data_IF_337040159136
#
_entry.id   IF_337040159136
#
_cell.length_a   1.000
_cell.length_b   1.000
_cell.length_c   1.000
_cell.angle_alpha   90.00
_cell.angle_beta   90.00
_cell.angle_gamma   90.00
#
_symmetry.space_group_name_H-M   'P 1'
#
loop_
_entity.id
_entity.type
_entity.pdbx_description
1 polymer ?
#
# COMPACT_ATOMS: atom_id res chain seq x y z
N UNK A 1 37.45 -2.96 -9.02
CA UNK A 1 36.94 -4.54 -9.08
C UNK A 1 35.16 -3.87 -9.05
N UNK A 2 34.58 -4.11 -10.11
CA UNK A 2 33.07 -4.02 -10.81
C UNK A 2 32.49 -5.27 -10.04
N UNK A 3 31.84 -4.91 -9.07
CA UNK A 3 30.92 -6.43 -9.04
C UNK A 3 29.59 -6.44 -10.01
N UNK A 4 29.27 -7.11 -10.57
CA UNK A 4 27.64 -7.61 -11.61
C UNK A 4 27.31 -8.71 -10.78
N UNK A 5 26.06 -7.66 -9.95
CA UNK A 5 25.02 -8.31 -9.56
C UNK A 5 23.73 -9.40 -10.07
N UNK A 6 24.25 -10.21 -10.50
CA UNK A 6 23.25 -11.25 -11.43
C UNK A 6 21.93 -11.12 -10.97
N UNK A 7 21.25 -10.42 -11.72
CA UNK A 7 19.54 -10.74 -11.94
C UNK A 7 19.04 -12.41 -11.65
N UNK A 8 18.70 -12.65 -10.81
CA UNK A 8 18.07 -14.00 -10.39
C UNK A 8 16.41 -13.39 -10.41
N UNK A 9 15.59 -14.17 -11.51
CA UNK A 9 14.47 -14.08 -10.98
C UNK A 9 13.44 -15.21 -10.76
N UNK A 10 14.10 -15.41 -9.42
CA UNK A 10 13.72 -16.58 -8.69
C UNK A 10 13.46 -15.61 -7.29
N UNK A 11 14.58 -14.78 -6.95
CA UNK A 11 14.09 -14.15 -5.97
C UNK A 11 13.20 -13.15 -5.74
N UNK A 12 12.19 -12.92 -4.71
CA UNK A 12 11.11 -12.02 -5.09
C UNK A 12 12.14 -10.34 -5.02
N UNK A 13 11.37 -9.66 -5.50
CA UNK A 13 11.59 -8.32 -5.60
C UNK A 13 11.44 -7.30 -4.16
N UNK A 14 9.98 -8.47 -3.24
CA UNK A 14 9.78 -7.72 -2.42
C UNK A 14 9.46 -8.62 -1.49
N UNK A 15 9.96 -8.35 0.04
CA UNK A 15 9.53 -9.03 1.13
C UNK A 15 9.18 -8.29 2.16
N UNK A 16 8.50 -9.42 3.05
CA UNK A 16 7.84 -8.83 4.71
C UNK A 16 8.80 -7.96 5.47
N UNK A 17 9.76 -8.03 5.31
CA UNK A 17 10.55 -7.09 6.36
C UNK A 17 11.32 -5.49 5.24
N UNK A 18 11.11 -5.75 4.39
CA UNK A 18 11.03 -4.49 3.65
C UNK A 18 10.66 -3.17 4.47
N UNK A 19 11.09 -2.03 4.27
CA UNK A 19 10.81 -0.82 4.85
C UNK A 19 9.89 0.10 3.87
N UNK A 20 8.64 0.62 4.39
CA UNK A 20 7.69 1.29 3.72
C UNK A 20 7.85 2.59 3.16
N UNK A 21 9.49 2.77 2.98
CA UNK A 21 9.62 4.44 3.21
C UNK A 21 9.59 4.16 1.22
N UNK A 22 9.42 5.61 0.24
CA UNK A 22 9.54 5.59 -0.75
C UNK A 22 10.25 5.05 -1.84
N UNK A 23 11.95 5.73 -0.50
CA UNK A 23 12.73 5.65 -2.23
C UNK A 23 13.23 4.69 -1.88
N UNK A 24 13.94 4.22 -3.81
CA UNK A 24 14.32 2.98 -3.86
C UNK A 24 13.25 1.80 -4.17
N UNK A 25 11.79 2.31 -4.22
CA UNK A 25 10.75 1.48 -4.80
C UNK A 25 10.36 1.65 -6.35
N UNK A 26 10.00 0.36 -6.64
CA UNK A 26 9.53 0.49 -8.31
C UNK A 26 8.53 0.87 -8.36
N UNK A 27 8.14 1.56 -10.11
CA UNK A 27 6.75 2.60 -10.57
C UNK A 27 5.52 1.28 -10.45
N UNK A 28 4.68 1.74 -10.13
CA UNK A 28 3.59 1.19 -10.49
C UNK A 28 3.55 1.08 -11.97
N UNK A 29 3.26 -0.64 -12.41
CA UNK A 29 3.24 -0.54 -13.76
C UNK A 29 1.81 -0.74 -14.21
N UNK A 30 1.59 -1.30 -15.77
CA UNK A 30 0.18 -0.39 -16.56
C UNK A 30 -0.88 -1.40 -16.01
N UNK A 31 -0.78 -2.65 -15.55
CA UNK A 31 -1.84 -3.20 -15.10
C UNK A 31 -2.40 -2.91 -14.02
N UNK A 32 -1.86 -1.53 -12.88
CA UNK A 32 -2.38 -1.45 -12.20
C UNK A 32 -3.48 0.18 -12.18
N UNK A 33 -4.07 0.02 -13.43
CA UNK A 33 -5.22 0.63 -14.32
C UNK A 33 -6.17 1.32 -13.48
N UNK A 34 -6.24 0.54 -11.95
CA UNK A 34 -7.25 1.12 -11.18
C UNK A 34 -7.10 1.43 -9.69
N UNK A 35 -5.92 1.98 -9.41
CA UNK A 35 -5.12 2.14 -8.70
C UNK A 35 -5.38 4.01 -9.28
N UNK A 36 -5.92 4.93 -8.24
CA UNK A 36 -5.84 6.61 -8.66
C UNK A 36 -5.00 6.81 -8.56
N UNK A 37 -4.53 7.66 -9.58
CA UNK A 37 -3.13 8.59 -9.68
C UNK A 37 -2.83 9.53 -8.16
N UNK A 38 -4.23 9.95 -7.88
CA UNK A 38 -3.73 10.66 -6.46
C UNK A 38 -3.89 9.71 -4.97
N UNK A 39 -3.43 8.56 -5.22
CA UNK A 39 -2.92 7.83 -4.03
C UNK A 39 -1.44 7.53 -4.31
N UNK A 40 -0.92 7.51 -6.24
CA UNK A 40 0.65 7.21 -5.41
C UNK A 40 0.92 8.60 -5.19
N UNK A 41 0.50 9.78 -5.91
CA UNK A 41 1.15 11.29 -5.53
C UNK A 41 0.95 11.66 -3.93
N UNK A 42 0.31 11.17 -3.34
CA UNK A 42 -0.17 11.13 -1.55
C UNK A 42 0.66 10.34 -1.30
N UNK A 43 1.19 9.08 -1.78
CA UNK A 43 2.18 8.00 -1.02
C UNK A 43 3.37 8.62 -1.36
N UNK A 44 3.71 9.49 -2.67
CA UNK A 44 4.99 9.90 -2.53
C UNK A 44 5.35 11.26 -1.23
N UNK A 45 4.28 12.08 -1.20
CA UNK A 45 4.10 13.36 -0.51
C UNK A 45 4.51 12.63 0.96
N UNK A 46 3.96 11.76 1.42
CA UNK A 46 4.31 11.04 2.82
C UNK A 46 5.42 9.98 3.22
N UNK A 47 5.83 10.08 1.79
CA UNK A 47 6.74 9.46 2.05
C UNK A 47 7.14 7.81 2.01
N UNK A 48 5.84 7.23 1.73
CA UNK A 48 5.41 5.72 1.86
C UNK A 48 5.69 5.39 0.41
N UNK A 49 5.66 4.13 0.15
CA UNK A 49 6.12 3.48 -1.18
C UNK A 49 5.24 3.28 -1.90
N UNK A 50 4.49 3.93 -2.87
CA UNK A 50 3.24 3.94 -3.85
C UNK A 50 3.39 2.49 -4.13
N UNK A 51 4.31 1.49 -4.22
CA UNK A 51 4.08 -0.02 -4.51
C UNK A 51 3.18 -0.74 -3.24
N UNK A 52 3.48 -0.24 -1.93
CA UNK A 52 3.25 -0.72 -1.15
C UNK A 52 1.52 -0.18 -0.60
N UNK A 53 1.59 1.57 -1.15
CA UNK A 53 -0.20 2.07 -0.73
C UNK A 53 -0.92 1.04 -1.92
N UNK A 54 -0.30 1.05 -3.38
CA UNK A 54 -1.05 0.61 -4.18
C UNK A 54 -1.94 -0.90 -3.68
N UNK A 55 -1.21 -1.73 -2.95
CA UNK A 55 -1.06 -3.32 -2.68
C UNK A 55 -2.36 -3.20 -1.44
N UNK A 56 -2.22 -2.70 -0.22
CA UNK A 56 -2.62 -2.25 0.51
C UNK A 56 -4.09 -1.89 0.32
N UNK A 57 -3.79 -0.53 -0.61
CA UNK A 57 -5.33 -0.28 -1.54
C UNK A 57 -6.01 -1.32 -2.43
N UNK A 58 -5.50 -2.15 -2.96
CA UNK A 58 -6.47 -3.32 -3.83
C UNK A 58 -6.57 -4.29 -3.22
N UNK A 59 -5.96 -4.54 -2.02
CA UNK A 59 -6.46 -6.00 -0.93
C UNK A 59 -7.82 -5.22 -0.32
N UNK A 60 -7.56 -4.01 0.49
CA UNK A 60 -8.59 -3.18 1.49
C UNK A 60 -10.22 -2.91 0.45
N UNK A 61 -9.86 -2.86 -0.16
CA UNK A 61 -11.23 -2.01 -1.73
C UNK A 61 -11.27 -3.49 -2.64
N UNK A 62 -10.59 -4.29 -2.57
CA UNK A 62 -11.06 -5.74 -3.75
C UNK A 62 -11.31 -4.77 -5.48
N UNK A 63 -9.67 -4.65 -5.42
CA UNK A 63 -9.73 -3.55 -6.33
C UNK A 63 -10.70 -2.79 -7.23
N UNK A 64 -10.95 -2.26 -6.12
CA UNK A 64 -11.36 -0.80 -5.99
C UNK A 64 -12.95 -0.42 -6.04
N UNK A 65 -13.70 -2.49 -5.83
CA UNK A 65 -15.11 -2.63 -6.11
C UNK A 65 -15.93 -2.52 -4.90
N UNK A 66 -15.24 -2.46 -3.11
CA UNK A 66 -15.63 -2.51 -1.69
C UNK A 66 -16.80 -1.40 -2.19
N UNK A 67 -17.89 -1.66 -1.49
CA UNK A 67 -19.02 -0.22 -1.11
C UNK A 67 -18.63 0.75 0.12
N UNK A 68 -17.43 0.10 0.77
CA UNK A 68 -17.23 1.02 1.54
C UNK A 68 -16.00 2.25 0.55
N UNK A 69 -15.35 1.95 -0.06
CA UNK A 69 -14.38 2.47 -0.89
C UNK A 69 -15.70 3.71 -1.73
N UNK A 70 -16.56 3.02 -2.57
CA UNK A 70 -17.54 3.25 -3.85
C UNK A 70 -18.59 3.84 -3.34
N UNK A 71 -18.93 4.12 -1.81
CA UNK A 71 -20.11 4.89 -1.25
C UNK A 71 -19.57 5.76 0.01
N UNK A 72 -18.78 5.58 0.55
CA UNK A 72 -17.27 6.24 1.47
C UNK A 72 -16.59 6.86 1.29
N UNK A 73 -15.91 6.65 0.29
CA UNK A 73 -14.70 7.07 -0.21
C UNK A 73 -13.74 6.58 1.05
N UNK A 74 -13.87 5.67 1.56
CA UNK A 74 -12.89 4.47 2.41
C UNK A 74 -12.36 3.55 2.24
N UNK A 75 -10.81 3.66 1.63
CA UNK A 75 -10.33 2.91 1.16
C UNK A 75 -9.45 2.43 1.81
N UNK A 76 -9.72 1.79 2.89
CA UNK A 76 -8.59 0.68 3.76
C UNK A 76 -9.38 0.65 5.21
N UNK A 77 -10.88 0.47 5.10
CA UNK A 77 -11.62 -0.07 5.99
C UNK A 77 -11.66 0.58 7.37
N UNK A 78 -11.25 2.22 7.37
CA UNK A 78 -11.26 2.95 8.21
C UNK A 78 -12.17 3.29 9.07
N UNK A 79 -12.42 2.71 10.50
CA UNK A 79 -13.62 2.61 11.35
C UNK A 79 -13.34 4.00 12.51
N UNK A 80 -15.19 4.41 12.03
CA UNK A 80 -15.22 5.42 12.90
C UNK A 80 -16.48 5.15 14.00
N UNK A 81 -15.74 4.24 15.13
CA UNK A 81 -16.71 3.78 16.19
C UNK A 81 -17.29 2.27 15.59
N UNK A 82 -18.54 2.10 15.61
CA UNK A 82 -19.17 1.00 14.92
C UNK A 82 -19.64 0.97 13.37
N UNK A 83 -18.95 1.89 12.82
CA UNK A 83 -19.04 1.86 11.45
C UNK A 83 -18.26 2.53 10.89
N UNK A 84 -18.24 2.26 9.40
CA UNK A 84 -17.17 3.05 8.36
C UNK A 84 -16.90 4.02 8.28
N UNK A 85 -15.64 4.78 8.47
CA UNK A 85 -15.69 6.07 8.41
C UNK A 85 -16.26 6.63 6.94
N UNK A 86 -16.83 7.73 6.83
CA UNK A 86 -17.31 8.49 5.92
C UNK A 86 -16.35 9.97 5.63
N UNK A 87 -15.82 9.86 3.95
CA UNK A 87 -15.18 11.18 3.64
C UNK A 87 -16.17 11.71 2.59
N UNK A 88 -15.87 12.98 2.79
CA UNK A 88 -16.15 14.33 1.58
C UNK A 88 -15.80 13.55 0.23
N UNK A 89 -14.41 13.09 0.09
CA UNK A 89 -14.25 12.79 -1.24
C UNK A 89 -13.39 11.95 -1.14
N UNK A 90 -12.85 10.95 -2.14
CA UNK A 90 -11.79 10.12 -2.52
C UNK A 90 -10.22 10.33 -2.07
N UNK A 91 -10.60 11.84 -2.35
CA UNK A 91 -9.03 12.22 -1.80
C UNK A 91 -8.60 12.46 -0.12
N UNK A 92 -9.90 12.79 0.30
CA UNK A 92 -9.78 12.84 1.63
C UNK A 92 -9.86 11.65 2.04
N UNK A 93 -10.53 10.66 1.67
CA UNK A 93 -10.43 9.34 2.55
C UNK A 93 -8.74 8.40 2.37
N UNK A 94 -8.19 8.74 0.73
CA UNK A 94 -6.63 8.24 0.60
C UNK A 94 -6.07 8.70 1.26
N UNK A 95 -6.07 10.46 1.56
CA UNK A 95 -5.25 11.01 2.62
C UNK A 95 -5.25 11.00 4.00
N UNK A 96 -6.63 10.30 4.70
CA UNK A 96 -6.21 9.85 5.87
C UNK A 96 -6.10 8.13 6.01
N UNK A 97 -6.07 7.00 4.72
CA UNK A 97 -5.19 6.19 4.55
C UNK A 97 -3.15 6.62 5.09
N UNK A 98 -3.14 7.29 4.03
CA UNK A 98 -1.51 7.62 4.27
C UNK A 98 -1.11 8.09 5.39
N UNK A 99 -1.74 9.01 6.33
CA UNK A 99 -1.24 9.66 7.03
C UNK A 99 -1.64 8.17 8.41
N UNK A 100 -2.55 7.75 8.58
CA UNK A 100 -1.80 6.09 9.46
C UNK A 100 -0.80 5.39 9.32
N UNK A 101 -0.63 4.95 7.92
CA UNK A 101 0.71 4.62 7.40
C UNK A 101 1.70 5.24 7.84
N UNK A 102 2.03 6.95 8.09
CA UNK A 102 2.93 7.92 8.13
C UNK A 102 3.35 7.83 9.48
N UNK A 103 1.67 7.46 10.58
CA UNK A 103 1.93 7.50 12.29
C UNK A 103 2.33 5.96 12.18
N UNK A 104 1.60 5.18 11.70
CA UNK A 104 2.59 4.02 11.83
C UNK A 104 3.87 3.74 11.99
N UNK A 105 4.54 4.59 10.53
CA UNK A 105 5.84 4.57 10.73
C UNK A 105 6.77 6.05 11.82
N UNK A 106 6.51 6.56 11.65
CA UNK A 106 6.56 7.10 12.92
C UNK A 106 6.97 6.56 14.81
N UNK A 107 5.83 5.79 14.64
CA UNK A 107 6.10 5.31 16.16
C UNK A 107 6.64 3.75 15.54
N UNK A 108 7.35 3.35 14.91
CA UNK A 108 8.58 2.23 14.45
C UNK A 108 7.98 1.18 13.47
N UNK A 109 6.85 1.21 13.41
CA UNK A 109 6.29 0.22 12.23
C UNK A 109 6.63 0.56 11.46
N UNK A 110 7.91 0.50 10.59
CA UNK A 110 8.50 0.61 9.40
C UNK A 110 9.04 -0.26 8.36
N UNK A 111 8.22 -1.72 8.99
CA UNK A 111 8.37 -2.79 7.35
C UNK A 111 6.69 -3.06 7.31
N UNK A 112 6.72 -3.82 6.27
CA UNK A 112 5.46 -4.62 5.46
C UNK A 112 4.82 -5.58 6.92
N UNK A 113 5.52 -6.10 7.15
CA UNK A 113 5.04 -7.01 7.94
C UNK A 113 4.87 -6.12 9.21
N UNK A 114 5.49 -5.30 10.18
CA UNK A 114 4.69 -4.67 11.06
C UNK A 114 3.19 -3.80 11.11
N UNK A 115 3.92 -3.18 9.86
CA UNK A 115 2.04 -2.04 9.87
C UNK A 115 1.35 -3.44 9.56
N UNK A 116 1.13 -4.48 8.40
CA UNK A 116 0.10 -5.51 8.61
C UNK A 116 -0.51 -5.72 9.46
N UNK A 117 0.49 -6.40 10.53
CA UNK A 117 0.41 -7.16 11.64
C UNK A 117 -0.63 -6.67 12.55
N UNK A 118 0.00 -5.01 12.42
CA UNK A 118 -1.07 -4.08 13.10
C UNK A 118 -2.38 -3.53 12.98
N UNK A 119 -2.38 -3.50 11.48
CA UNK A 119 -3.38 -2.70 10.76
C UNK A 119 -5.05 -4.11 10.78
N UNK A 120 -4.19 -5.66 10.34
CA UNK A 120 -4.92 -6.10 9.81
C UNK A 120 -5.59 -7.40 11.01
N UNK A 121 -6.91 -7.45 11.25
CA UNK A 121 -7.49 -8.79 12.28
C UNK A 121 -6.98 -9.88 11.66
N UNK A 122 -6.40 -10.41 10.64
CA UNK A 122 -6.17 -11.49 9.83
C UNK A 122 -4.80 -11.22 9.22
N UNK A 123 -4.04 -11.78 9.40
CA UNK A 123 -2.61 -11.97 8.72
C UNK A 123 -2.44 -12.52 7.37
N UNK A 124 -2.25 -11.25 6.60
CA UNK A 124 -2.25 -10.71 5.38
C UNK A 124 -0.95 -10.57 4.68
N UNK A 125 0.21 -10.41 5.56
CA UNK A 125 1.21 -9.69 5.24
C UNK A 125 1.86 -10.74 3.77
N UNK A 126 1.59 -11.83 3.80
CA UNK A 126 1.95 -12.59 2.28
C UNK A 126 1.43 -11.69 1.15
N UNK A 127 0.22 -11.70 1.28
CA UNK A 127 -0.44 -11.34 0.49
C UNK A 127 -0.41 -9.85 -0.21
N UNK A 128 -0.22 -8.95 0.96
CA UNK A 128 0.56 -7.72 0.35
C UNK A 128 1.75 -8.07 -0.24
N UNK A 129 2.53 -8.85 0.23
CA UNK A 129 4.28 -8.74 -1.00
C UNK A 129 3.54 -9.39 -2.25
N UNK A 130 2.86 -10.40 -2.38
CA UNK A 130 2.38 -10.58 -3.54
C UNK A 130 1.57 -9.89 -4.65
N UNK A 131 0.96 -8.61 -4.26
CA UNK A 131 0.10 -7.90 -4.49
C UNK A 131 1.44 -7.20 -5.16
N UNK A 132 2.51 -6.63 -4.02
CA UNK A 132 3.53 -5.66 -4.54
C UNK A 132 4.41 -6.20 -5.56
N UNK A 133 4.42 -7.33 -5.65
CA UNK A 133 5.22 -8.13 -6.90
C UNK A 133 4.48 -8.05 -8.15
N UNK A 134 3.07 -7.91 -7.82
CA UNK A 134 2.45 -8.13 -9.24
C UNK A 134 1.92 -6.99 -9.51
N UNK A 135 1.91 -6.03 -8.83
CA UNK A 135 1.96 -4.51 -9.18
C UNK A 135 3.00 -3.62 -9.35
N UNK A 136 4.51 -3.98 -9.27
CA UNK A 136 5.73 -3.35 -9.48
C UNK A 136 5.55 -3.45 -11.28
N UNK A 137 6.36 -2.03 -11.79
CA UNK A 137 6.41 -2.32 -13.64
C UNK A 137 7.49 -3.47 -13.66
N UNK A 138 7.18 -4.40 -14.56
CA UNK A 138 8.82 -5.01 -15.13
C UNK A 138 8.49 -6.36 -14.32
N UNK A 139 7.34 -6.36 -13.57
CA UNK A 139 7.10 -7.80 -13.05
C UNK A 139 5.94 -8.84 -13.68
#
# INVERSE_FOLDING_TARGET
VTVIQLYNPYEPAYTSEMDVSWHEWQPIGKAAGVIPVALLDLAEEYNISPVYAAAVFVLETGWGSSLAWLNNHNPAGIRCGDRYCKYDTATDGMQRMMEIMADYYSNGLTTVDQQRSLWSETEDTDLIVQLMEQLAEGR
#
